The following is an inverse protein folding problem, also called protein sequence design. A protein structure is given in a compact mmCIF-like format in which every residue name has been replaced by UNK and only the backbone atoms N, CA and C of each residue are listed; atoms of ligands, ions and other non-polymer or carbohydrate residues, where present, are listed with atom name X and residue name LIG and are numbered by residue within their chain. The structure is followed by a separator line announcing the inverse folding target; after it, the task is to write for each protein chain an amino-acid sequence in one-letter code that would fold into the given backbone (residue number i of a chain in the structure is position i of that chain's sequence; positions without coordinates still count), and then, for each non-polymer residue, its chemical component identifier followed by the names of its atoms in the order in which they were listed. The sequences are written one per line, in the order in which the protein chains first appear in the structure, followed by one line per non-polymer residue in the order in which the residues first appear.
data_IF_212250510711
#
_entry.id   IF_212250510711
#
_cell.length_a   1.000
_cell.length_b   1.000
_cell.length_c   1.000
_cell.angle_alpha   90.00
_cell.angle_beta   90.00
_cell.angle_gamma   90.00
#
_symmetry.space_group_name_H-M   'P 1'
#
loop_
_entity.id
_entity.type
_entity.pdbx_description
1 polymer ?
#
# COMPACT_ATOMS: atom_id res chain seq x y z
N UNK A 1 20.58 4.53 -14.66
CA UNK A 1 19.84 2.89 -14.17
C UNK A 1 18.45 2.46 -15.34
N UNK A 2 19.17 1.14 -14.96
CA UNK A 2 18.12 0.37 -16.15
C UNK A 2 17.05 0.84 -15.96
N UNK A 3 15.96 1.16 -17.10
CA UNK A 3 14.67 1.46 -16.97
C UNK A 3 13.66 0.26 -16.60
N UNK A 4 14.23 -1.16 -17.07
CA UNK A 4 13.61 -2.04 -16.69
C UNK A 4 13.66 -2.73 -15.67
N UNK A 5 14.75 -2.12 -15.04
CA UNK A 5 15.16 -2.67 -13.40
C UNK A 5 14.04 -1.48 -12.29
N UNK A 6 14.04 -0.13 -12.78
CA UNK A 6 13.03 0.69 -12.30
C UNK A 6 11.91 0.42 -12.43
N UNK A 7 11.09 -0.32 -13.98
CA UNK A 7 9.72 -0.35 -13.95
C UNK A 7 9.55 -1.69 -12.79
N UNK A 8 10.77 -2.83 -12.94
CA UNK A 8 10.33 -4.02 -11.56
C UNK A 8 10.42 -3.54 -10.31
N UNK A 9 10.74 -3.02 -9.53
CA UNK A 9 11.03 -2.02 -8.70
C UNK A 9 9.23 -1.31 -8.45
N UNK A 10 9.08 -0.60 -9.16
CA UNK A 10 8.28 0.29 -9.29
C UNK A 10 6.66 -0.73 -9.37
N UNK A 11 6.60 -1.38 -9.73
CA UNK A 11 5.51 -2.70 -9.66
C UNK A 11 5.70 -3.23 -8.55
N UNK A 12 7.31 -3.91 -7.59
CA UNK A 12 7.16 -4.31 -6.64
C UNK A 12 6.93 -3.70 -5.13
N UNK A 13 6.58 -2.33 -5.91
CA UNK A 13 6.34 -1.79 -4.44
C UNK A 13 4.84 -1.34 -4.49
N UNK A 14 4.10 -1.20 -5.71
CA UNK A 14 2.61 -1.39 -6.19
C UNK A 14 1.97 -2.72 -5.35
N UNK A 15 2.86 -3.97 -5.91
CA UNK A 15 2.24 -5.26 -5.30
C UNK A 15 2.59 -4.93 -3.99
N UNK A 16 3.34 -4.67 -3.09
CA UNK A 16 3.70 -4.78 -1.75
C UNK A 16 2.50 -3.73 -1.05
N UNK A 17 2.35 -2.50 -1.51
CA UNK A 17 1.18 -1.65 -0.91
C UNK A 17 0.05 -1.97 -1.20
N UNK A 18 -0.54 -2.74 -2.22
CA UNK A 18 -1.58 -3.87 -1.94
C UNK A 18 -1.66 -4.56 -1.26
N UNK A 19 -0.85 -5.54 -1.21
CA UNK A 19 -0.88 -6.71 -0.08
C UNK A 19 -0.79 -6.09 0.96
N UNK A 20 -0.21 -5.06 1.89
CA UNK A 20 -0.86 -4.01 3.36
C UNK A 20 -2.04 -3.72 3.35
N UNK A 21 -2.70 -2.84 2.35
CA UNK A 21 -3.86 -2.50 2.24
C UNK A 21 -5.31 -3.39 2.67
N UNK A 22 -4.46 -4.68 1.85
CA UNK A 22 -5.68 -5.77 1.76
C UNK A 22 -5.42 -6.85 2.97
N UNK A 23 -4.44 -6.66 3.69
CA UNK A 23 -4.12 -7.02 5.14
C UNK A 23 -4.52 -6.55 5.93
N UNK A 24 -4.36 -4.59 5.76
CA UNK A 24 -5.38 -4.17 7.12
C UNK A 24 -6.34 -3.87 6.46
N UNK A 25 -7.37 -4.04 5.78
CA UNK A 25 -8.78 -4.28 5.38
C UNK A 25 -9.30 -5.77 6.03
N UNK A 26 -8.67 -6.87 5.52
CA UNK A 26 -9.12 -7.81 6.04
C UNK A 26 -8.80 -8.06 7.50
N UNK A 27 -7.83 -7.72 8.40
CA UNK A 27 -7.82 -7.00 9.72
C UNK A 27 -9.41 -6.36 10.15
N UNK A 28 -9.06 -5.15 9.21
CA UNK A 28 -10.24 -4.78 9.95
C UNK A 28 -11.81 -5.08 10.12
N UNK A 29 -11.52 -6.20 8.93
CA UNK A 29 -13.32 -6.81 8.81
C UNK A 29 -13.29 -7.82 10.08
N UNK A 30 -12.29 -7.90 10.39
CA UNK A 30 -12.50 -9.42 11.50
C UNK A 30 -12.51 -8.46 13.04
N UNK A 31 -12.11 -7.02 12.91
CA UNK A 31 -11.96 -6.95 14.42
C UNK A 31 -12.92 -5.83 14.49
N UNK A 32 -13.49 -5.48 13.22
CA UNK A 32 -15.21 -4.64 13.37
C UNK A 32 -16.07 -5.59 13.89
N UNK A 33 -15.83 -6.67 14.34
CA UNK A 33 -17.37 -7.56 14.76
C UNK A 33 -16.79 -7.28 16.33
N UNK A 34 -15.56 -6.59 16.94
CA UNK A 34 -15.79 -6.70 18.29
C UNK A 34 -15.62 -4.96 18.56
N UNK A 35 -16.26 -4.81 19.98
CA UNK A 35 -16.47 -3.03 19.92
C UNK A 35 -15.12 -2.27 20.79
N UNK A 36 -14.51 -2.23 19.97
CA UNK A 36 -13.28 -1.22 19.97
C UNK A 36 -12.98 -0.30 18.67
N UNK A 37 -14.24 -0.09 18.12
CA UNK A 37 -13.34 0.73 17.04
C UNK A 37 -12.88 2.25 17.06
N UNK A 38 -12.64 2.62 18.15
CA UNK A 38 -11.88 3.91 18.33
C UNK A 38 -10.31 3.53 18.23
N UNK A 39 -9.98 2.61 18.69
CA UNK A 39 -8.74 2.02 18.84
C UNK A 39 -7.83 1.38 17.38
N UNK A 40 -9.31 0.63 17.07
CA UNK A 40 -8.96 -0.04 15.79
C UNK A 40 -8.81 0.98 14.51
N UNK A 41 -9.43 2.04 14.38
CA UNK A 41 -9.53 3.17 13.70
C UNK A 41 -8.09 3.83 13.16
N UNK A 42 -7.35 3.97 14.47
CA UNK A 42 -6.60 4.66 14.45
C UNK A 42 -5.07 3.73 13.27
N UNK A 43 -5.34 2.40 14.05
CA UNK A 43 -4.29 1.27 13.35
C UNK A 43 -4.54 0.99 12.24
N UNK A 44 -6.32 1.04 11.54
CA UNK A 44 -6.80 1.04 9.72
C UNK A 44 -5.92 2.02 9.46
N UNK A 45 -6.06 2.89 9.93
CA UNK A 45 -5.40 4.43 9.30
C UNK A 45 -4.03 4.55 9.28
N UNK A 46 -3.40 3.80 9.95
CA UNK A 46 -1.92 3.44 9.79
C UNK A 46 -1.79 2.33 8.48
N UNK A 47 -2.38 1.42 8.95
CA UNK A 47 -2.10 -0.12 7.60
C UNK A 47 -2.53 0.85 6.21
N UNK A 48 -3.81 1.57 5.82
CA UNK A 48 -4.00 2.61 4.78
C UNK A 48 -2.88 3.37 3.81
N UNK A 49 -2.49 3.93 5.48
CA UNK A 49 -1.67 5.06 5.08
C UNK A 49 -0.11 4.56 4.80
N UNK A 50 0.31 3.66 5.16
CA UNK A 50 1.47 2.66 4.72
C UNK A 50 1.19 1.82 3.55
N UNK A 51 0.06 0.91 3.70
CA UNK A 51 -0.06 0.59 2.23
C UNK A 51 -0.03 1.73 1.06
N UNK A 52 -0.96 2.54 1.11
CA UNK A 52 -1.36 3.72 0.27
C UNK A 52 0.11 4.21 -0.53
N UNK A 53 0.44 4.76 0.66
CA UNK A 53 1.86 5.61 -0.18
C UNK A 53 3.26 4.76 -0.67
N UNK A 54 3.39 3.26 -0.12
CA UNK A 54 4.08 2.46 -0.33
C UNK A 54 3.41 2.35 -2.18
N UNK A 55 2.22 2.23 -2.47
CA UNK A 55 1.36 2.05 -3.60
C UNK A 55 1.62 3.33 -4.53
N UNK A 56 1.56 4.45 -3.83
CA UNK A 56 1.77 5.59 -5.21
C UNK A 56 2.98 6.09 -5.12
N UNK A 57 4.09 5.94 -4.76
CA UNK A 57 5.19 5.79 -5.12
C UNK A 57 5.85 4.78 -5.91
N UNK A 58 5.69 3.78 -5.97
CA UNK A 58 6.01 2.56 -6.73
C UNK A 58 5.21 3.30 -8.21
N UNK A 59 4.07 3.67 -7.88
CA UNK A 59 2.82 4.31 -9.03
C UNK A 59 3.94 5.65 -9.62
N UNK A 60 4.06 6.42 -8.93
CA UNK A 60 4.67 7.76 -9.47
C UNK A 60 6.02 7.58 -10.21
N UNK A 61 6.87 6.04 -9.54
CA UNK A 61 8.54 5.49 -10.03
C UNK A 61 7.95 5.18 -11.62
N UNK A 62 6.82 3.90 -11.43
CA UNK A 62 6.40 3.68 -12.96
C UNK A 62 6.08 5.11 -13.79
N UNK A 63 5.34 6.04 -13.54
CA UNK A 63 5.30 7.16 -14.09
C UNK A 63 6.40 7.76 -14.56
N UNK A 64 7.18 8.35 -14.20
CA UNK A 64 8.54 9.08 -14.11
C UNK A 64 9.18 8.03 -15.34
N UNK A 65 9.37 6.64 -15.22
CA UNK A 65 10.38 5.54 -15.85
C UNK A 65 9.61 5.20 -17.85
N UNK A 66 8.65 5.76 -17.47
CA UNK A 66 7.59 5.93 -19.01
C UNK A 66 7.64 6.98 -19.36
N UNK A 67 7.93 8.17 -19.03
CA UNK A 67 8.04 9.21 -19.57
C UNK A 67 9.48 10.33 -19.88
N UNK A 68 10.53 9.48 -19.18
CA UNK A 68 11.70 9.61 -19.90
C UNK A 68 12.13 8.06 -20.70
#
# INVERSE_FOLDING_TARGET
MDKSLVWRFAKLLEGLGLVVVLAGVLISINLGFEDEGLASMAQEFQGLMVGGSLFLVGYLLERWARTR
#
